data_IF_638011959103
#
_entry.id   IF_638011959103
#
_cell.length_a   1.000
_cell.length_b   1.000
_cell.length_c   1.000
_cell.angle_alpha   90.00
_cell.angle_beta   90.00
_cell.angle_gamma   90.00
#
_symmetry.space_group_name_H-M   'P 1'
#
loop_
_entity.id
_entity.type
_entity.pdbx_description
1 polymer ?
#
# COMPACT_ATOMS: atom_id res chain seq x y z
N UNK A 1 -50.30 33.74 62.69
CA UNK A 1 -49.17 34.45 62.31
C UNK A 1 -48.74 32.49 61.71
N UNK A 2 -48.36 32.29 60.83
CA UNK A 2 -47.61 33.52 59.62
C UNK A 2 -47.33 32.85 58.22
N UNK A 3 -47.45 34.13 57.40
CA UNK A 3 -47.33 33.30 55.95
C UNK A 3 -45.93 33.39 55.36
N UNK A 4 -45.58 31.92 54.81
CA UNK A 4 -43.98 32.12 54.11
C UNK A 4 -44.15 31.90 52.70
N UNK A 5 -43.25 33.09 51.68
CA UNK A 5 -43.55 32.95 50.12
C UNK A 5 -42.65 31.70 49.45
N UNK A 6 -43.40 31.58 48.74
CA UNK A 6 -42.41 30.71 47.55
C UNK A 6 -41.71 31.37 46.59
N UNK A 7 -40.45 30.96 46.48
CA UNK A 7 -39.45 31.07 46.02
C UNK A 7 -38.92 30.82 44.67
N UNK A 8 -39.12 31.52 43.27
CA UNK A 8 -39.32 31.02 42.03
C UNK A 8 -37.77 31.08 41.37
N UNK A 9 -36.89 29.78 41.60
CA UNK A 9 -35.94 29.57 41.64
C UNK A 9 -35.28 28.28 40.85
N UNK A 10 -36.08 27.48 40.20
CA UNK A 10 -35.44 26.62 39.36
C UNK A 10 -34.99 26.84 37.70
N UNK A 11 -36.33 27.81 37.28
CA UNK A 11 -35.88 28.09 35.81
C UNK A 11 -34.60 29.37 35.57
N UNK A 12 -33.73 30.32 36.63
CA UNK A 12 -32.71 30.83 36.22
C UNK A 12 -31.40 29.98 35.89
N UNK A 13 -31.29 28.99 37.04
CA UNK A 13 -30.36 28.07 37.42
C UNK A 13 -30.77 27.64 35.84
N UNK A 14 -31.32 26.71 35.18
CA UNK A 14 -31.80 25.85 34.28
C UNK A 14 -31.16 26.62 32.60
N UNK A 15 -31.83 28.27 32.81
CA UNK A 15 -30.93 29.03 31.93
C UNK A 15 -29.76 29.52 32.34
N UNK A 16 -29.19 29.46 32.67
CA UNK A 16 -27.45 29.62 33.54
C UNK A 16 -26.98 28.25 32.95
N UNK A 17 -27.51 27.54 32.71
CA UNK A 17 -26.66 26.04 32.70
C UNK A 17 -26.70 25.86 30.98
N UNK A 18 -27.78 26.11 30.38
CA UNK A 18 -28.21 26.02 28.80
C UNK A 18 -27.15 27.36 28.74
N UNK A 19 -27.03 28.40 28.77
CA UNK A 19 -26.37 29.26 28.31
C UNK A 19 -24.66 28.84 28.42
N UNK A 20 -24.07 28.43 29.98
CA UNK A 20 -22.83 28.06 29.88
C UNK A 20 -22.60 26.79 29.11
N UNK A 21 -23.45 25.92 28.70
CA UNK A 21 -23.18 24.91 27.71
C UNK A 21 -23.11 25.53 26.23
N UNK A 22 -23.65 26.26 26.10
CA UNK A 22 -23.78 26.71 24.58
C UNK A 22 -22.45 27.90 24.32
N UNK A 23 -22.16 28.52 25.75
CA UNK A 23 -20.87 29.05 25.09
C UNK A 23 -19.51 28.41 25.38
N UNK A 24 -19.53 26.90 26.00
CA UNK A 24 -18.47 26.17 26.01
C UNK A 24 -18.44 25.38 24.55
N UNK A 25 -20.03 25.50 23.95
CA UNK A 25 -19.66 24.48 22.50
C UNK A 25 -19.48 25.22 21.31
N UNK A 26 -19.87 26.73 21.91
CA UNK A 26 -19.52 27.33 21.06
C UNK A 26 -17.81 28.24 21.00
N UNK A 27 -16.75 27.81 22.23
CA UNK A 27 -15.68 28.47 22.07
C UNK A 27 -15.17 26.92 21.27
N UNK A 28 -15.86 25.61 21.77
CA UNK A 28 -15.29 24.37 20.72
C UNK A 28 -15.35 23.85 19.75
N UNK A 29 -16.42 24.66 19.21
CA UNK A 29 -16.59 25.08 17.57
C UNK A 29 -15.35 25.75 16.98
N UNK A 30 -15.15 26.96 18.26
CA UNK A 30 -14.24 28.17 17.61
C UNK A 30 -12.69 27.60 17.70
N UNK A 31 -12.55 26.14 18.24
CA UNK A 31 -11.64 25.98 18.85
C UNK A 31 -10.92 25.03 17.35
N UNK A 32 -12.03 24.35 17.02
CA UNK A 32 -12.16 22.96 15.99
C UNK A 32 -11.64 23.27 14.57
N UNK A 33 -12.55 24.75 14.47
CA UNK A 33 -11.86 25.40 13.61
C UNK A 33 -10.77 26.48 12.96
N UNK A 34 -10.38 26.71 14.08
CA UNK A 34 -8.81 26.97 14.42
C UNK A 34 -7.57 25.65 14.16
N UNK A 35 -7.72 24.85 14.63
CA UNK A 35 -7.13 23.39 14.19
C UNK A 35 -7.09 22.81 13.14
N UNK A 36 -8.13 23.11 12.50
CA UNK A 36 -8.21 21.96 11.14
C UNK A 36 -7.22 22.78 10.17
N UNK A 37 -5.91 22.11 10.48
CA UNK A 37 -4.85 22.77 9.65
C UNK A 37 -4.82 21.60 8.28
N UNK A 38 -5.00 22.88 7.30
CA UNK A 38 -4.86 21.62 6.24
C UNK A 38 -3.48 20.49 5.49
N UNK A 39 -3.86 19.58 5.25
CA UNK A 39 -2.61 18.66 4.40
C UNK A 39 -1.62 19.19 3.86
N UNK A 40 -1.84 20.36 3.30
CA UNK A 40 -0.96 21.38 2.70
C UNK A 40 -0.46 21.89 3.38
N UNK A 41 -0.67 22.71 4.60
CA UNK A 41 -0.03 23.29 5.47
C UNK A 41 0.79 22.25 6.77
N UNK A 42 0.47 21.12 6.70
CA UNK A 42 1.27 20.35 6.94
C UNK A 42 2.36 19.63 5.94
N UNK A 43 2.28 19.30 4.87
CA UNK A 43 3.42 19.55 3.58
C UNK A 43 4.35 21.09 4.27
N UNK A 44 3.90 22.14 3.97
CA UNK A 44 4.30 23.97 4.43
C UNK A 44 5.30 23.78 5.18
N UNK A 45 4.70 23.72 6.72
CA UNK A 45 5.38 23.18 7.84
C UNK A 45 6.71 21.90 7.67
N UNK A 46 6.37 21.07 7.32
CA UNK A 46 7.76 20.40 6.82
C UNK A 46 8.65 20.41 5.86
N UNK A 47 8.61 21.63 5.38
CA UNK A 47 9.72 22.48 4.09
C UNK A 47 10.53 23.53 5.32
N UNK A 48 9.41 23.68 6.52
CA UNK A 48 10.53 24.50 7.07
C UNK A 48 11.56 23.95 7.56
N UNK A 49 13.19 23.99 7.23
CA UNK A 49 13.99 24.08 7.71
C UNK A 49 13.88 24.26 9.04
N UNK A 50 13.96 23.94 10.26
CA UNK A 50 14.13 24.34 11.53
C UNK A 50 15.94 24.62 11.22
N UNK A 51 15.58 26.48 11.07
CA UNK A 51 16.90 26.94 10.96
C UNK A 51 16.69 28.30 10.49
N UNK A 52 17.72 29.60 11.02
CA UNK A 52 17.40 30.92 10.90
C UNK A 52 17.69 31.06 9.35
N UNK A 53 16.21 31.69 8.89
CA UNK A 53 16.49 32.37 7.33
C UNK A 53 17.60 32.75 6.91
N UNK A 54 18.69 33.00 7.35
CA UNK A 54 19.89 32.63 6.63
C UNK A 54 20.42 31.63 6.57
N UNK A 55 20.82 31.11 5.46
CA UNK A 55 21.24 30.06 4.42
C UNK A 55 20.50 29.03 3.55
N UNK A 56 20.13 29.11 2.96
CA UNK A 56 19.87 27.85 1.94
C UNK A 56 21.36 27.63 1.18
N UNK A 57 21.57 26.26 1.35
CA UNK A 57 22.91 26.17 1.21
C UNK A 57 23.02 25.98 -0.43
N UNK A 58 23.86 27.25 -0.86
CA UNK A 58 23.74 27.20 -2.57
C UNK A 58 24.32 25.77 -3.03
N UNK A 59 24.25 24.72 -2.47
CA UNK A 59 25.19 23.50 -2.92
C UNK A 59 25.12 22.44 -2.00
N UNK A 60 24.14 21.61 -2.29
CA UNK A 60 24.03 20.22 -1.32
C UNK A 60 25.39 19.47 -1.22
N UNK A 61 26.01 19.15 -0.33
CA UNK A 61 27.57 18.22 -0.25
C UNK A 61 27.54 16.96 -0.82
N UNK A 62 28.72 16.35 -1.19
CA UNK A 62 28.73 15.15 -1.35
C UNK A 62 29.14 14.08 -0.17
N UNK A 63 27.98 13.55 -0.02
CA UNK A 63 28.54 12.19 0.86
C UNK A 63 29.53 11.48 0.67
N UNK A 64 30.17 10.66 1.17
CA UNK A 64 31.30 9.42 1.53
C UNK A 64 30.81 8.30 0.57
N UNK A 65 31.22 7.56 0.26
CA UNK A 65 31.36 6.70 -0.78
C UNK A 65 30.68 5.45 -0.38
N UNK A 66 31.21 5.00 0.98
CA UNK A 66 30.38 4.09 2.20
C UNK A 66 29.05 4.43 2.35
N UNK A 67 28.58 5.54 2.32
CA UNK A 67 27.28 5.72 2.69
C UNK A 67 26.25 5.02 1.08
N UNK A 68 26.57 4.84 0.24
CA UNK A 68 26.37 4.28 -0.74
C UNK A 68 24.67 3.31 -0.90
N UNK A 69 25.18 2.25 0.29
CA UNK A 69 24.17 1.12 0.35
C UNK A 69 23.43 1.62 2.17
N UNK A 70 23.49 2.83 1.92
CA UNK A 70 22.91 3.47 3.49
C UNK A 70 21.49 3.74 3.51
N UNK A 71 20.67 2.87 4.00
CA UNK A 71 19.06 2.82 3.98
C UNK A 71 18.56 3.60 4.79
N UNK A 72 18.35 5.30 5.00
CA UNK A 72 18.39 5.88 6.23
C UNK A 72 17.47 5.34 7.38
N UNK A 73 16.18 4.89 6.80
CA UNK A 73 15.29 4.51 7.59
C UNK A 73 14.91 2.99 7.79
N UNK A 74 16.41 2.44 6.90
CA UNK A 74 16.08 1.04 7.14
C UNK A 74 17.40 0.37 7.32
N UNK A 75 17.76 1.17 8.15
CA UNK A 75 19.56 0.87 8.69
C UNK A 75 19.51 0.07 9.89
N UNK A 76 20.06 -1.52 9.85
CA UNK A 76 19.86 -1.87 11.11
C UNK A 76 21.11 -1.87 12.51
N UNK A 77 22.01 -0.38 12.03
CA UNK A 77 23.33 -0.69 12.28
C UNK A 77 22.67 0.58 13.41
N UNK A 78 21.73 1.29 12.58
CA UNK A 78 21.07 2.49 13.58
C UNK A 78 19.96 1.61 14.45
N UNK A 79 19.44 0.43 14.75
CA UNK A 79 18.73 0.02 15.32
C UNK A 79 19.80 -0.74 16.90
N UNK A 80 20.82 -1.30 16.11
CA UNK A 80 21.80 -1.93 17.49
C UNK A 80 22.33 -0.73 18.18
N UNK A 81 22.66 0.51 17.44
CA UNK A 81 23.37 1.52 18.60
C UNK A 81 22.01 2.45 19.22
N UNK A 82 21.05 2.23 18.56
CA UNK A 82 20.26 3.22 19.27
C UNK A 82 19.05 2.12 20.87
N UNK A 83 19.34 0.66 20.20
CA UNK A 83 18.74 -0.31 21.36
C UNK A 83 17.35 -0.61 21.10
N UNK A 84 16.74 -0.46 19.86
CA UNK A 84 15.41 -0.39 20.16
C UNK A 84 15.04 -1.76 20.19
N UNK A 85 13.88 -1.55 20.66
CA UNK A 85 13.12 -2.89 21.31
C UNK A 85 12.25 -2.95 20.22
N UNK A 86 12.68 -4.00 19.48
CA UNK A 86 11.54 -4.49 18.62
C UNK A 86 11.38 -6.04 18.39
N UNK A 87 9.93 -6.17 18.09
CA UNK A 87 9.29 -7.23 17.90
C UNK A 87 9.46 -8.21 16.53
N UNK A 88 10.87 -9.18 16.49
CA UNK A 88 11.29 -9.28 15.80
C UNK A 88 10.32 -10.69 14.99
N UNK A 89 9.41 -10.97 15.79
CA UNK A 89 8.63 -11.93 15.33
C UNK A 89 7.30 -11.14 14.69
N UNK A 90 6.96 -9.79 14.69
CA UNK A 90 6.55 -9.22 14.01
C UNK A 90 7.08 -8.02 12.58
N UNK A 91 8.12 -8.64 12.22
CA UNK A 91 9.08 -8.06 11.35
C UNK A 91 9.31 -6.14 11.24
N UNK A 92 9.58 -6.06 12.72
CA UNK A 92 9.17 -5.16 13.42
C UNK A 92 10.98 -4.30 12.86
N UNK A 93 11.94 -4.62 12.57
CA UNK A 93 12.96 -4.87 12.12
C UNK A 93 13.62 -4.54 10.55
N UNK A 94 12.66 -4.50 9.87
CA UNK A 94 12.55 -4.15 8.54
C UNK A 94 11.38 -2.71 8.62
N UNK A 95 10.77 -2.76 9.37
CA UNK A 95 9.80 -1.40 9.82
C UNK A 95 10.85 -0.21 9.23
N UNK A 96 10.35 0.96 9.24
CA UNK A 96 11.34 2.30 9.19
C UNK A 96 11.57 3.13 10.46
N UNK A 97 12.59 2.77 10.97
CA UNK A 97 12.97 3.58 11.97
C UNK A 97 14.25 4.55 11.36
N UNK A 98 13.43 5.44 11.49
CA UNK A 98 14.28 7.18 10.94
C UNK A 98 15.62 7.45 12.25
N UNK A 99 16.92 7.57 11.98
CA UNK A 99 17.85 8.69 12.49
C UNK A 99 16.76 10.15 13.09
N UNK A 100 17.41 10.65 14.46
CA UNK A 100 17.17 11.54 14.78
C UNK A 100 17.43 13.04 13.85
N UNK A 101 17.39 13.82 13.64
CA UNK A 101 17.30 15.24 13.16
C UNK A 101 19.23 15.33 13.05
N UNK A 102 19.74 15.21 14.06
CA UNK A 102 21.21 15.43 14.37
C UNK A 102 21.88 14.07 13.68
N UNK A 103 21.39 13.52 13.47
CA UNK A 103 22.03 11.50 12.61
C UNK A 103 21.67 11.60 11.82
N UNK A 104 20.97 12.81 10.63
CA UNK A 104 20.78 12.67 9.40
C UNK A 104 21.58 13.34 8.57
N UNK A 105 22.14 12.62 7.42
CA UNK A 105 22.80 13.27 6.64
C UNK A 105 22.33 14.09 5.51
N UNK A 106 22.82 15.04 5.41
CA UNK A 106 21.93 16.39 4.78
C UNK A 106 23.25 16.59 3.52
N UNK A 107 23.57 14.94 2.45
CA UNK A 107 24.59 15.14 1.35
C UNK A 107 23.86 14.44 -0.18
N UNK A 108 24.51 14.82 -1.11
CA UNK A 108 24.01 13.83 -1.99
C UNK A 108 24.74 12.38 -2.25
N UNK A 109 24.71 10.94 -1.97
CA UNK A 109 24.98 10.07 -2.36
C UNK A 109 25.56 10.10 -3.54
N UNK A 110 27.07 10.04 -4.06
CA UNK A 110 27.55 9.85 -5.23
C UNK A 110 27.17 8.64 -6.33
N UNK A 111 26.67 8.21 -7.42
CA UNK A 111 26.41 7.00 -7.70
C UNK A 111 28.11 6.35 -7.54
N UNK A 112 27.55 4.84 -7.81
CA UNK A 112 28.71 3.72 -7.70
C UNK A 112 29.66 3.86 -8.72
N UNK A 113 31.02 3.38 -8.23
CA UNK A 113 31.78 3.48 -9.19
C UNK A 113 31.91 2.75 -10.47
N UNK A 114 31.33 3.14 -12.00
CA UNK A 114 30.79 2.10 -12.93
C UNK A 114 30.14 2.42 -13.41
N UNK A 115 29.21 3.17 -12.63
CA UNK A 115 27.34 3.14 -12.09
C UNK A 115 27.21 3.59 -13.99
N UNK A 116 26.33 2.68 -15.21
CA UNK A 116 25.83 3.38 -16.51
C UNK A 116 24.06 4.14 -16.05
N UNK A 117 23.97 4.93 -16.89
CA UNK A 117 22.81 5.76 -17.44
C UNK A 117 21.64 4.37 -17.41
N UNK A 118 20.65 3.92 -16.81
CA UNK A 118 19.97 3.14 -16.79
C UNK A 118 19.18 3.07 -18.15
N UNK A 119 19.37 1.83 -18.67
CA UNK A 119 18.70 1.25 -20.40
C UNK A 119 17.28 1.56 -20.34
N UNK A 120 16.63 2.27 -20.98
CA UNK A 120 15.43 2.52 -21.12
C UNK A 120 14.38 1.68 -21.66
N UNK A 121 13.06 2.41 -21.29
CA UNK A 121 12.34 1.12 -21.36
C UNK A 121 11.74 1.75 -23.35
N UNK A 122 11.62 0.44 -23.70
CA UNK A 122 10.66 -1.45 -23.32
C UNK A 122 12.37 -2.09 -23.18
N UNK A 123 13.39 -1.77 -23.69
CA UNK A 123 14.11 -2.47 -23.83
C UNK A 123 14.78 -2.58 -22.38
N UNK A 124 14.40 -1.89 -20.97
CA UNK A 124 14.81 -2.34 -19.79
C UNK A 124 13.89 -3.29 -19.03
N UNK A 125 13.10 -3.54 -19.72
CA UNK A 125 12.17 -4.81 -19.30
C UNK A 125 12.60 -5.87 -19.14
N UNK A 126 13.83 -6.12 -20.01
CA UNK A 126 14.27 -7.35 -20.41
C UNK A 126 15.38 -7.17 -20.09
N UNK A 127 16.06 -6.57 -19.57
CA UNK A 127 17.78 -6.12 -19.25
C UNK A 127 17.96 -4.72 -18.99
N UNK A 128 19.31 -5.17 -18.04
CA UNK A 128 19.99 -3.87 -17.03
C UNK A 128 21.47 -3.87 -17.34
N UNK A 129 22.07 -2.84 -16.72
CA UNK A 129 23.49 -3.33 -16.92
C UNK A 129 23.67 -4.00 -15.51
N UNK A 130 24.58 -4.96 -15.80
CA UNK A 130 25.39 -5.22 -14.61
C UNK A 130 26.16 -4.72 -13.54
N UNK A 131 27.24 -3.55 -14.48
CA UNK A 131 27.76 -2.53 -13.13
C UNK A 131 26.63 -1.78 -12.11
N UNK A 132 25.04 -1.52 -12.58
CA UNK A 132 24.11 -0.90 -11.71
C UNK A 132 23.44 -1.92 -10.61
N UNK A 133 24.03 -2.73 -10.35
CA UNK A 133 23.61 -4.29 -9.77
C UNK A 133 24.88 -4.45 -8.57
N UNK A 134 25.29 -4.03 -7.59
CA UNK A 134 26.20 -4.23 -7.01
C UNK A 134 26.28 -5.05 -6.54
N UNK A 135 25.29 -6.29 -6.10
CA UNK A 135 25.26 -7.82 -5.97
C UNK A 135 24.50 -9.01 -6.30
N UNK A 136 25.19 -9.44 -7.16
CA UNK A 136 24.96 -10.70 -8.14
C UNK A 136 24.29 -11.67 -7.70
N UNK A 137 24.93 -12.32 -6.61
CA UNK A 137 24.55 -13.07 -5.74
C UNK A 137 22.80 -14.39 -5.97
N UNK A 138 21.59 -13.01 -6.05
CA UNK A 138 20.44 -13.48 -6.36
C UNK A 138 20.50 -14.19 -7.93
N UNK A 139 21.99 -14.16 -8.19
CA UNK A 139 21.53 -14.48 -9.69
C UNK A 139 22.44 -16.11 -9.89
N UNK A 140 23.11 -16.04 -9.10
CA UNK A 140 23.44 -17.31 -8.86
C UNK A 140 22.81 -18.19 -8.27
N UNK A 141 22.09 -17.86 -7.08
CA UNK A 141 21.26 -18.58 -6.76
C UNK A 141 19.94 -18.92 -7.46
N UNK A 142 19.58 -18.24 -8.39
CA UNK A 142 18.53 -18.44 -8.70
C UNK A 142 18.89 -18.59 -10.47
N UNK A 143 19.28 -19.42 -10.76
CA UNK A 143 19.96 -19.61 -11.99
C UNK A 143 19.15 -20.73 -12.70
N UNK A 144 18.97 -21.57 -11.69
CA UNK A 144 17.94 -22.69 -12.41
C UNK A 144 16.42 -22.79 -12.66
N UNK A 145 15.87 -21.28 -12.01
CA UNK A 145 14.52 -21.04 -12.44
C UNK A 145 14.35 -20.17 -13.26
N UNK A 146 15.40 -19.53 -14.04
CA UNK A 146 15.77 -18.79 -15.42
C UNK A 146 15.30 -17.25 -15.00
N UNK A 147 15.23 -16.71 -13.72
CA UNK A 147 14.66 -15.19 -13.27
C UNK A 147 15.71 -14.43 -13.60
N UNK A 148 16.80 -14.64 -13.92
CA UNK A 148 18.28 -14.16 -14.75
C UNK A 148 19.35 -14.54 -14.87
N UNK A 149 19.83 -14.02 -16.34
CA UNK A 149 21.03 -14.84 -16.62
C UNK A 149 21.82 -13.26 -16.97
N UNK A 150 23.27 -13.46 -16.30
CA UNK A 150 24.08 -12.55 -16.52
C UNK A 150 24.46 -12.77 -18.45
N UNK A 151 24.90 -12.01 -19.11
CA UNK A 151 25.21 -11.85 -20.34
C UNK A 151 26.42 -10.50 -20.46
N UNK A 152 27.51 -11.15 -20.26
CA UNK A 152 28.41 -10.32 -20.53
C UNK A 152 28.69 -8.65 -19.20
N UNK A 153 28.35 -7.53 -19.82
CA UNK A 153 28.01 -6.25 -19.34
C UNK A 153 26.67 -6.46 -18.97
N UNK A 154 25.54 -7.07 -18.98
CA UNK A 154 23.94 -6.92 -19.03
C UNK A 154 23.65 -8.31 -18.17
N UNK A 155 22.59 -7.72 -17.53
CA UNK A 155 21.77 -8.98 -16.32
C UNK A 155 20.31 -9.07 -17.74
N UNK A 156 20.27 -10.23 -17.98
CA UNK A 156 19.15 -10.11 -18.86
C UNK A 156 17.64 -11.33 -18.21
N UNK A 157 16.53 -10.88 -18.28
CA UNK A 157 15.65 -11.28 -17.54
C UNK A 157 14.52 -12.07 -18.77
N UNK A 158 14.61 -13.25 -18.62
CA UNK A 158 14.04 -14.31 -19.88
C UNK A 158 12.52 -14.04 -19.24
N UNK A 159 11.82 -13.38 -18.39
CA UNK A 159 10.40 -13.50 -18.21
C UNK A 159 9.95 -14.53 -16.76
N UNK A 160 10.99 -15.21 -16.95
CA UNK A 160 10.74 -16.94 -15.91
C UNK A 160 10.33 -16.13 -14.17
N UNK A 161 9.66 -17.37 -13.82
CA UNK A 161 9.55 -16.67 -11.89
C UNK A 161 9.29 -18.80 -11.52
N UNK A 162 9.30 -18.28 -10.29
CA UNK A 162 8.35 -19.72 -9.68
C UNK A 162 7.50 -20.35 -9.77
N UNK A 163 6.32 -19.39 -10.09
CA UNK A 163 5.32 -19.73 -10.35
C UNK A 163 4.74 -19.85 -12.45
N UNK A 164 5.44 -18.94 -13.20
CA UNK A 164 5.85 -18.58 -14.02
C UNK A 164 6.61 -19.31 -15.10
N UNK A 165 7.04 -20.89 -14.84
CA UNK A 165 7.99 -21.04 -15.71
C UNK A 165 7.88 -20.95 -17.63
N UNK A 166 6.75 -20.82 -17.62
CA UNK A 166 6.57 -20.29 -19.17
C UNK A 166 6.30 -18.98 -19.66
N UNK A 167 6.69 -18.31 -18.77
CA UNK A 167 6.84 -16.51 -19.14
C UNK A 167 5.51 -16.08 -18.15
N UNK A 168 6.07 -14.67 -17.75
CA UNK A 168 5.35 -13.79 -16.71
C UNK A 168 4.11 -13.16 -17.67
N UNK A 169 4.07 -12.96 -18.91
CA UNK A 169 3.08 -12.97 -20.45
C UNK A 169 2.05 -13.66 -20.29
N UNK A 170 2.11 -15.18 -20.30
CA UNK A 170 1.65 -16.13 -20.25
C UNK A 170 0.71 -16.27 -18.87
N UNK A 171 1.15 -15.86 -17.97
CA UNK A 171 0.95 -15.93 -17.19
C UNK A 171 -0.13 -14.82 -16.47
N UNK A 172 -0.22 -14.18 -16.54
CA UNK A 172 -0.86 -12.49 -16.63
C UNK A 172 -2.10 -13.10 -17.72
N UNK A 173 -1.91 -13.05 -18.81
CA UNK A 173 -3.10 -13.48 -20.01
C UNK A 173 -4.05 -15.02 -19.08
N UNK A 174 -3.14 -15.64 -18.47
CA UNK A 174 -3.85 -16.78 -17.34
C UNK A 174 -4.64 -15.89 -16.75
N UNK A 175 -4.54 -15.15 -15.70
CA UNK A 175 -5.00 -14.61 -14.99
C UNK A 175 -6.64 -13.55 -16.10
N UNK A 176 -6.23 -12.94 -16.34
CA UNK A 176 -7.39 -12.25 -17.36
C UNK A 176 -8.13 -13.37 -17.88
N UNK A 177 -7.54 -14.85 -18.64
CA UNK A 177 -8.52 -15.30 -18.82
C UNK A 177 -9.21 -16.11 -17.30
N UNK A 178 -8.79 -16.49 -16.61
CA UNK A 178 -9.74 -16.42 -15.26
C UNK A 178 -10.30 -15.62 -14.88
N UNK A 179 -10.51 -14.21 -14.59
CA UNK A 179 -11.09 -13.69 -14.66
C UNK A 179 -12.35 -12.96 -15.78
N UNK A 180 -12.18 -13.80 -16.98
CA UNK A 180 -12.96 -13.52 -18.28
C UNK A 180 -13.25 -12.18 -18.70
N UNK A 181 -11.66 -11.72 -18.54
CA UNK A 181 -11.74 -10.48 -19.43
C UNK A 181 -11.15 -10.93 -20.47
N UNK A 182 -11.68 -9.45 -21.33
CA UNK A 182 -11.56 -9.22 -22.79
C UNK A 182 -10.72 -10.30 -23.30
N UNK A 183 -10.86 -10.38 -24.38
CA UNK A 183 -9.22 -11.03 -25.31
C UNK A 183 -8.13 -11.93 -24.68
N UNK A 184 -8.27 -11.68 -23.24
CA UNK A 184 -7.11 -12.37 -22.50
C UNK A 184 -6.41 -11.22 -21.84
N UNK A 185 -7.19 -9.90 -21.90
CA UNK A 185 -6.12 -8.61 -21.69
C UNK A 185 -6.63 -8.48 -20.65
N UNK A 186 -5.59 -8.52 -19.47
CA UNK A 186 -5.22 -7.82 -17.86
C UNK A 186 -6.01 -6.51 -17.84
N UNK A 187 -5.74 -5.54 -18.54
CA UNK A 187 -6.19 -4.27 -18.60
C UNK A 187 -7.87 -4.19 -18.40
N UNK A 188 -8.65 -5.09 -18.72
CA UNK A 188 -10.11 -5.21 -18.54
C UNK A 188 -10.46 -3.95 -19.15
N UNK A 189 -10.50 -3.26 -20.46
CA UNK A 189 -10.76 -2.36 -20.80
C UNK A 189 -10.29 -0.90 -20.47
N UNK A 190 -9.24 -0.64 -19.98
CA UNK A 190 -8.71 0.41 -18.39
C UNK A 190 -9.44 0.12 -17.17
N UNK A 191 -10.18 -0.82 -17.06
CA UNK A 191 -10.94 -0.40 -15.59
C UNK A 191 -9.74 -1.22 -14.57
N UNK A 192 -8.72 -2.18 -15.08
CA UNK A 192 -7.41 -2.79 -14.23
C UNK A 192 -6.41 -1.85 -14.42
N UNK A 193 -5.91 -0.81 -13.58
CA UNK A 193 -4.28 0.00 -13.88
C UNK A 193 -3.51 -0.56 -12.53
N UNK A 194 -3.94 -0.12 -11.34
CA UNK A 194 -3.64 -0.15 -10.64
C UNK A 194 -3.12 -1.59 -9.78
N UNK A 195 -1.78 -2.09 -9.76
CA UNK A 195 -1.60 -3.55 -9.03
C UNK A 195 -0.83 -3.18 -7.68
N UNK A 196 -0.89 -4.04 -6.63
CA UNK A 196 -0.38 -4.18 -5.43
C UNK A 196 0.47 -5.89 -5.96
N UNK A 197 1.60 -5.22 -6.24
CA UNK A 197 2.60 -6.75 -6.27
C UNK A 197 3.26 -7.05 -5.03
N UNK A 198 3.04 -8.25 -3.93
CA UNK A 198 3.85 -8.23 -2.84
C UNK A 198 4.63 -9.40 -3.06
N UNK A 199 6.06 -9.12 -3.14
CA UNK A 199 7.08 -10.52 -3.17
C UNK A 199 7.36 -10.28 -4.36
N UNK A 200 7.84 -9.03 -4.84
CA UNK A 200 8.11 -9.32 -6.61
C UNK A 200 9.43 -9.62 -6.99
N UNK A 201 10.73 -10.33 -6.36
CA UNK A 201 11.73 -11.03 -6.79
C UNK A 201 12.44 -10.28 -7.87
N UNK A 202 12.62 -10.74 -8.87
CA UNK A 202 13.13 -9.58 -10.08
C UNK A 202 11.86 -8.75 -10.76
N UNK A 203 10.92 -8.32 -10.08
CA UNK A 203 9.93 -7.81 -10.53
C UNK A 203 9.44 -8.02 -12.18
N UNK A 204 9.29 -9.24 -12.38
CA UNK A 204 8.81 -9.97 -14.15
C UNK A 204 7.67 -10.15 -14.18
N UNK A 205 6.85 -10.15 -13.18
CA UNK A 205 5.18 -9.47 -13.10
C UNK A 205 4.61 -7.93 -13.31
N UNK A 206 5.55 -7.05 -12.81
CA UNK A 206 4.92 -5.69 -12.83
C UNK A 206 5.86 -5.19 -14.06
N UNK A 207 6.90 -5.91 -14.56
CA UNK A 207 7.37 -5.11 -15.72
C UNK A 207 6.28 -5.96 -17.12
N UNK A 208 5.63 -7.06 -17.11
CA UNK A 208 5.09 -7.69 -18.13
C UNK A 208 3.67 -6.68 -18.31
N UNK A 209 3.16 -6.28 -17.09
CA UNK A 209 2.01 -5.49 -17.03
C UNK A 209 2.06 -4.07 -17.77
N UNK A 210 3.33 -3.46 -18.11
CA UNK A 210 3.34 -1.82 -18.70
C UNK A 210 2.88 -2.20 -20.00
N UNK A 211 3.40 -3.33 -20.51
CA UNK A 211 2.45 -3.92 -22.14
C UNK A 211 1.31 -3.56 -22.34
N UNK A 212 1.11 -3.69 -21.07
CA UNK A 212 -1.19 -3.25 -20.93
C UNK A 212 -1.29 -2.42 -19.82
N UNK A 213 -0.90 -1.65 -20.39
CA UNK A 213 -1.41 -0.12 -19.76
C UNK A 213 -1.49 -0.37 -18.30
N UNK A 214 -0.79 -1.42 -17.60
CA UNK A 214 -0.81 -1.39 -16.21
C UNK A 214 0.06 -1.44 -15.40
N UNK A 215 0.60 -0.94 -14.56
CA UNK A 215 1.50 -0.36 -13.03
C UNK A 215 1.35 -1.22 -12.45
N UNK A 216 2.46 -1.89 -11.71
CA UNK A 216 2.32 -3.17 -10.50
C UNK A 216 3.33 -2.05 -9.35
N UNK A 217 2.65 -1.59 -8.31
CA UNK A 217 3.85 -0.98 -7.32
C UNK A 217 4.14 -2.26 -6.53
N UNK A 218 5.88 -2.47 -6.69
CA UNK A 218 6.37 -3.72 -5.98
C UNK A 218 6.42 -3.69 -4.48
N UNK A 219 6.48 -4.24 -4.10
CA UNK A 219 6.92 -4.36 -2.36
C UNK A 219 8.15 -5.55 -2.34
N UNK A 220 8.97 -5.66 -1.80
CA UNK A 220 9.95 -6.46 -1.18
C UNK A 220 10.62 -6.03 0.16
N UNK A 221 10.71 -6.68 1.15
CA UNK A 221 11.89 -6.18 2.03
C UNK A 221 13.42 -5.61 1.73
N UNK A 222 13.94 -5.38 2.96
CA UNK A 222 15.66 -5.02 2.45
C UNK A 222 16.06 -6.34 3.50
N UNK A 223 16.09 -7.61 2.83
CA UNK A 223 16.25 -9.29 3.18
C UNK A 223 17.72 -9.43 2.41
N UNK A 224 17.99 -10.87 2.69
CA UNK A 224 19.39 -10.91 2.43
C UNK A 224 19.64 -11.35 1.18
N UNK A 225 18.70 -11.16 -0.22
CA UNK A 225 18.98 -10.80 -1.07
C UNK A 225 18.67 -9.76 -1.90
N UNK A 226 19.28 -8.54 -1.23
CA UNK A 226 19.79 -6.75 -1.23
C UNK A 226 18.84 -6.68 -2.58
N UNK A 227 19.19 -6.97 -3.70
CA UNK A 227 18.87 -6.15 -4.58
C UNK A 227 17.57 -6.34 -5.71
N UNK A 228 16.56 -7.15 -4.87
CA UNK A 228 15.43 -7.05 -5.27
C UNK A 228 13.99 -6.08 -5.99
N UNK A 229 14.69 -4.65 -5.28
CA UNK A 229 13.78 -3.41 -5.70
C UNK A 229 14.92 -2.88 -6.55
N UNK A 230 16.55 -3.03 -6.49
CA UNK A 230 17.19 -2.32 -7.22
C UNK A 230 16.82 -2.71 -8.60
N UNK A 231 16.45 -4.61 -8.81
CA UNK A 231 16.31 -4.94 -10.11
C UNK A 231 14.77 -4.25 -10.93
N UNK A 232 13.74 -3.28 -10.19
CA UNK A 232 13.20 -3.33 -10.23
C UNK A 232 13.08 -2.04 -11.16
N UNK A 233 13.76 -1.07 -10.28
CA UNK A 233 13.71 0.53 -10.50
C UNK A 233 14.65 0.53 -11.70
N UNK A 234 16.08 -0.26 -11.70
CA UNK A 234 16.94 -0.10 -13.19
C UNK A 234 16.00 -0.87 -14.34
N UNK A 235 14.81 -1.51 -13.91
CA UNK A 235 14.14 -1.51 -15.34
C UNK A 235 12.80 -0.40 -15.30
N UNK A 236 13.04 0.22 -15.06
CA UNK A 236 12.02 1.43 -14.81
C UNK A 236 10.40 1.05 -14.05
N UNK A 237 10.59 0.19 -13.06
CA UNK A 237 9.21 -0.17 -12.89
C UNK A 237 9.01 -0.05 -11.27
N UNK A 238 8.10 0.28 -10.85
CA UNK A 238 7.90 1.17 -9.44
C UNK A 238 7.55 0.00 -8.58
N UNK A 239 8.79 0.74 -7.58
CA UNK A 239 8.92 -0.68 -6.65
C UNK A 239 9.38 0.27 -4.85
N UNK A 240 9.04 -0.29 -4.16
CA UNK A 240 9.76 0.27 -2.62
C UNK A 240 9.94 -1.14 -1.73
N UNK A 241 11.21 -0.29 -0.68
CA UNK A 241 11.33 -1.18 0.23
C UNK A 241 10.37 -1.14 1.55
N UNK A 242 9.97 -2.69 2.16
CA UNK A 242 8.59 -2.64 2.97
C UNK A 242 8.42 -3.73 3.40
N UNK A 243 7.24 -4.21 4.38
CA UNK A 243 7.47 -5.30 4.67
C UNK A 243 5.58 -5.33 5.49
N UNK A 244 5.01 -6.34 4.70
CA UNK A 244 3.44 -6.69 5.82
C UNK A 244 3.79 -6.52 7.45
N UNK A 245 4.61 -5.61 8.06
CA UNK A 245 4.51 -5.78 9.71
C UNK A 245 3.14 -5.60 10.51
N UNK A 246 3.61 -4.42 11.30
CA UNK A 246 3.18 -3.61 12.30
C UNK A 246 2.18 -2.59 11.96
N UNK A 247 2.88 -1.76 10.63
CA UNK A 247 2.06 -0.64 10.07
C UNK A 247 1.44 -0.67 9.06
N UNK A 248 0.45 -0.09 8.75
CA UNK A 248 -0.14 0.44 7.50
C UNK A 248 0.50 0.49 6.53
N UNK A 249 0.21 -0.09 5.05
CA UNK A 249 1.08 0.07 4.20
C UNK A 249 0.89 1.94 3.79
N UNK A 250 1.84 2.43 3.57
CA UNK A 250 1.80 3.85 2.76
C UNK A 250 0.57 4.37 1.81
N UNK A 251 -0.28 3.40 1.24
CA UNK A 251 -1.53 3.59 0.25
C UNK A 251 -2.54 4.01 1.30
N UNK A 252 -3.41 5.35 1.05
CA UNK A 252 -5.15 5.42 1.25
C UNK A 252 -5.63 4.31 0.86
N UNK A 253 -6.79 4.14 1.69
CA UNK A 253 -7.68 3.04 1.34
C UNK A 253 -8.15 2.72 -0.24
N UNK A 254 -9.01 1.53 -0.82
CA UNK A 254 -9.02 1.59 -2.31
C UNK A 254 -8.35 2.01 -3.37
N UNK A 255 -6.95 1.90 -3.14
CA UNK A 255 -5.77 2.07 -4.27
C UNK A 255 -5.69 1.31 -5.01
N UNK A 256 -5.54 0.16 -5.14
CA UNK A 256 -5.71 -0.84 -6.32
C UNK A 256 -6.69 -1.44 -6.39
N UNK A 257 -6.93 -1.72 -7.96
CA UNK A 257 -7.81 -2.58 -8.74
C UNK A 257 -7.33 -4.41 -8.28
N UNK A 258 -6.14 -5.18 -8.30
CA UNK A 258 -5.87 -6.13 -8.05
C UNK A 258 -4.40 -5.72 -7.42
N UNK A 259 -3.98 -7.25 -6.10
CA UNK A 259 -3.37 -7.44 -5.49
C UNK A 259 -3.18 -8.76 -5.89
N UNK A 260 -1.05 -9.08 -5.73
CA UNK A 260 -0.93 -10.27 -6.29
C UNK A 260 0.29 -10.46 -5.48
N UNK A 261 -0.25 -11.77 -4.97
CA UNK A 261 1.29 -12.80 -4.32
C UNK A 261 1.14 -13.94 -5.17
N UNK A 262 2.79 -14.19 -5.85
CA UNK A 262 3.11 -15.17 -6.11
C UNK A 262 3.95 -16.02 -4.95
N UNK A 263 4.17 -16.81 -4.43
CA UNK A 263 5.06 -17.36 -2.93
C UNK A 263 5.75 -16.49 -2.58
N UNK A 264 4.73 -15.44 -2.24
CA UNK A 264 5.19 -14.45 -0.96
C UNK A 264 5.66 -14.43 0.35
N UNK A 265 5.49 -15.83 0.93
CA UNK A 265 5.81 -16.18 1.95
C UNK A 265 5.54 -15.12 3.11
N UNK A 266 3.96 -14.83 2.95
CA UNK A 266 3.52 -14.42 3.63
C UNK A 266 2.23 -15.18 4.53
N UNK A 267 2.17 -15.28 5.82
CA UNK A 267 1.27 -15.85 6.69
C UNK A 267 0.29 -14.67 7.04
N UNK A 268 -1.08 -14.99 6.13
CA UNK A 268 -1.91 -14.26 6.00
C UNK A 268 -2.65 -14.78 7.41
N UNK A 269 -2.54 -15.19 7.85
CA UNK A 269 -3.61 -16.07 9.09
C UNK A 269 -2.86 -15.51 10.53
N UNK A 270 -1.82 -15.30 10.15
CA UNK A 270 -1.38 -14.73 11.73
C UNK A 270 -2.17 -13.22 12.52
N UNK A 271 -1.64 -12.73 13.45
CA UNK A 271 -2.70 -12.04 14.18
C UNK A 271 -4.05 -11.74 13.49
N UNK A 272 -4.59 -12.82 13.67
CA UNK A 272 -6.40 -12.44 13.57
C UNK A 272 -6.74 -12.35 11.64
N UNK A 273 -5.61 -12.45 10.91
CA UNK A 273 -5.58 -12.34 9.47
C UNK A 273 -5.20 -10.71 9.28
N UNK A 274 -4.63 -10.06 10.17
CA UNK A 274 -4.53 -8.80 9.87
C UNK A 274 -3.74 -8.22 8.98
N UNK A 275 -3.35 -9.00 8.36
CA UNK A 275 -2.21 -8.82 7.12
C UNK A 275 -3.10 -8.75 5.61
N UNK A 276 -3.89 -9.40 5.53
CA UNK A 276 -5.48 -9.67 4.63
C UNK A 276 -6.19 -9.11 4.75
N UNK A 277 -6.16 -7.98 6.36
CA UNK A 277 -7.19 -6.91 6.23
C UNK A 277 -6.28 -5.83 6.21
N UNK A 278 -5.80 -5.89 6.25
CA UNK A 278 -4.62 -4.42 5.20
C UNK A 278 -4.92 -4.53 3.94
N UNK A 279 -4.94 -5.62 3.40
CA UNK A 279 -4.84 -5.78 1.82
C UNK A 279 -6.31 -5.71 1.40
N UNK A 280 -7.10 -5.71 2.41
CA UNK A 280 -8.39 -5.41 2.52
C UNK A 280 -9.23 -3.85 2.00
N UNK A 281 -8.80 -3.48 2.64
CA UNK A 281 -8.06 -1.59 2.66
C UNK A 281 -7.44 -1.41 2.07
N UNK A 282 -6.91 -1.71 1.73
CA UNK A 282 -6.17 -0.98 -0.04
C UNK A 282 -7.01 -1.10 -1.29
N UNK A 283 -7.97 -2.71 -1.22
CA UNK A 283 -8.13 -3.31 -2.87
C UNK A 283 -9.55 -2.44 -2.74
N UNK A 284 -9.87 -2.15 -3.87
CA UNK A 284 -11.20 -1.17 -4.15
C UNK A 284 -12.24 -2.22 -4.06
N UNK A 285 -13.24 -1.48 -4.04
CA UNK A 285 -14.65 -2.53 -3.90
C UNK A 285 -14.71 -3.43 -5.38
N UNK A 286 -14.80 -4.13 -5.46
CA UNK A 286 -14.74 -5.63 -6.83
C UNK A 286 -12.63 -5.74 -6.85
N UNK A 287 -12.55 -5.39 -6.41
CA UNK A 287 -10.78 -5.54 -6.63
C UNK A 287 -10.28 -7.24 -6.00
N UNK A 288 -9.45 -7.63 -7.16
CA UNK A 288 -8.91 -8.78 -6.75
C UNK A 288 -7.95 -8.90 -6.40
N UNK A 289 -7.73 -10.35 -5.59
CA UNK A 289 -6.55 -11.04 -4.79
C UNK A 289 -6.01 -12.27 -5.55
N UNK A 290 -5.05 -11.99 -6.73
CA UNK A 290 -4.35 -13.06 -7.21
C UNK A 290 -3.40 -14.29 -6.27
N UNK A 291 -3.49 -14.78 -5.90
CA UNK A 291 -2.69 -15.75 -5.16
C UNK A 291 -2.24 -16.87 -5.64
N UNK A 292 -1.05 -17.22 -5.71
CA UNK A 292 -0.44 -18.20 -6.37
C UNK A 292 0.83 -18.73 -5.51
N UNK A 293 0.45 -19.92 -4.59
CA UNK A 293 1.08 -20.37 -4.01
C UNK A 293 1.11 -21.76 -3.38
N UNK A 294 1.75 -22.88 -2.88
CA UNK A 294 0.92 -24.43 -2.42
C UNK A 294 -0.14 -24.26 -1.83
N UNK A 295 -0.17 -23.45 -0.97
CA UNK A 295 -1.24 -23.82 0.05
C UNK A 295 -3.24 -23.62 -1.18
N UNK A 296 -2.63 -22.99 -2.09
CA UNK A 296 -3.78 -23.26 -3.35
C UNK A 296 -4.15 -24.17 -4.07
N UNK A 297 -2.84 -24.85 -4.43
CA UNK A 297 -2.96 -26.41 -5.01
C UNK A 297 -2.44 -27.44 -4.95
N UNK A 298 -1.75 -27.50 -3.52
CA UNK A 298 -0.95 -28.70 -2.92
C UNK A 298 -1.91 -29.76 -2.34
N UNK A 299 -1.79 -30.62 -2.43
CA UNK A 299 -2.68 -31.90 -1.36
C UNK A 299 -2.67 -32.16 -0.06
N UNK A 300 -1.00 -31.96 0.47
CA UNK A 300 -0.67 -32.41 1.71
C UNK A 300 -1.16 -31.79 2.67
N UNK A 301 -1.47 -32.21 3.87
CA UNK A 301 -2.21 -32.08 5.22
C UNK A 301 -2.29 -30.57 5.80
N UNK A 302 -0.70 -30.00 5.93
CA UNK A 302 -0.98 -28.66 6.22
C UNK A 302 -1.31 -27.30 5.34
N UNK A 303 -0.78 -27.48 3.66
CA UNK A 303 -1.02 -26.92 3.11
C UNK A 303 -3.45 -26.47 2.56
N UNK A 304 -3.60 -28.15 2.97
CA UNK A 304 -4.70 -28.16 2.89
C UNK A 304 -5.66 -27.33 4.35
N UNK A 305 -5.30 -27.57 5.02
CA UNK A 305 -5.38 -26.83 6.46
C UNK A 305 -5.46 -25.44 6.80
N UNK A 306 -4.21 -25.19 5.94
CA UNK A 306 -4.12 -23.30 5.79
C UNK A 306 -5.09 -23.24 4.99
N UNK A 307 -5.51 -23.75 3.88
CA UNK A 307 -6.28 -23.29 2.50
C UNK A 307 -7.67 -23.22 3.23
N UNK A 308 -8.09 -24.20 4.06
CA UNK A 308 -9.33 -24.05 4.76
C UNK A 308 -9.66 -22.83 5.76
N UNK A 309 -8.26 -22.71 6.28
CA UNK A 309 -9.01 -21.83 7.58
C UNK A 309 -9.03 -20.37 7.00
N UNK A 310 -7.71 -20.26 5.73
CA UNK A 310 -7.79 -18.97 4.63
C UNK A 310 -9.07 -18.63 3.65
N UNK A 311 -9.37 -19.92 3.46
CA UNK A 311 -11.10 -19.57 2.82
C UNK A 311 -12.13 -19.29 3.87
N UNK A 312 -12.21 -19.62 5.57
CA UNK A 312 -12.82 -19.41 6.26
C UNK A 312 -13.21 -17.85 6.37
N UNK A 313 -11.50 -17.38 6.94
CA UNK A 313 -11.59 -15.80 6.75
C UNK A 313 -11.94 -15.06 5.97
N UNK A 314 -11.53 -15.24 4.61
CA UNK A 314 -12.01 -14.58 3.50
C UNK A 314 -13.48 -14.79 3.05
N UNK A 315 -14.46 -15.53 3.52
CA UNK A 315 -15.77 -15.76 3.75
C UNK A 315 -16.19 -15.30 4.69
N UNK A 316 -15.53 -14.85 5.84
CA UNK A 316 -16.09 -14.06 7.18
C UNK A 316 -15.90 -12.75 6.76
N UNK A 317 -14.92 -12.14 5.78
CA UNK A 317 -14.48 -10.87 5.37
C UNK A 317 -15.03 -10.84 3.92
N UNK A 318 -16.21 -11.13 3.43
CA UNK A 318 -17.57 -11.32 2.74
C UNK A 318 -16.86 -11.36 1.06
N UNK A 319 -15.60 -12.07 1.09
CA UNK A 319 -14.97 -12.10 -0.38
C UNK A 319 -15.51 -13.62 -1.33
N UNK A 320 -15.73 -13.12 -2.11
CA UNK A 320 -15.76 -14.70 -3.07
C UNK A 320 -14.71 -14.97 -3.84
N UNK A 321 -14.75 -16.80 -4.05
CA UNK A 321 -13.53 -16.87 -4.88
C UNK A 321 -14.06 -16.69 -6.55
N UNK A 322 -13.39 -15.36 -7.51
CA UNK A 322 -14.06 -15.18 -8.68
C UNK A 322 -13.71 -16.26 -9.74
N UNK A 323 -12.33 -16.92 -9.63
CA UNK A 323 -11.97 -18.23 -10.24
C UNK A 323 -10.25 -18.94 -9.10
N UNK A 324 -10.59 -19.93 -9.63
CA UNK A 324 -9.64 -20.67 -8.98
C UNK A 324 -9.48 -22.49 -10.33
N UNK A 325 -7.92 -21.76 -10.76
CA UNK A 325 -7.81 -22.83 -11.46
C UNK A 325 -5.98 -23.37 -11.41
N UNK A 326 -5.46 -24.48 -11.81
CA UNK A 326 -3.99 -24.66 -11.08
C UNK A 326 -3.43 -24.14 -10.27
N UNK A 327 -2.44 -23.44 -10.19
CA UNK A 327 -1.97 -23.17 -8.56
C UNK A 327 -2.48 -21.73 -8.05
N UNK A 328 -3.41 -20.85 -9.07
CA UNK A 328 -4.06 -20.05 -8.81
C UNK A 328 -5.26 -19.63 -8.09
N UNK A 329 -5.46 -19.11 -7.02
CA UNK A 329 -6.81 -18.54 -6.75
C UNK A 329 -6.92 -17.26 -6.94
N UNK A 330 -8.19 -16.53 -7.04
CA UNK A 330 -8.58 -15.34 -7.38
C UNK A 330 -9.80 -14.90 -6.39
N UNK A 331 -9.65 -14.39 -5.67
CA UNK A 331 -10.76 -13.97 -4.63
C UNK A 331 -11.13 -12.35 -5.31
N UNK A 332 -12.23 -11.87 -4.92
CA UNK A 332 -12.90 -10.86 -4.82
C UNK A 332 -13.78 -10.21 -4.10
N UNK A 333 -13.27 -8.94 -4.12
CA UNK A 333 -13.96 -7.98 -2.88
C UNK A 333 -15.47 -7.90 -3.13
N UNK A 334 -16.32 -7.78 -1.82
CA UNK A 334 -17.64 -7.14 -2.72
C UNK A 334 -17.32 -5.93 -3.10
N UNK A 335 -18.65 -5.58 -3.91
CA UNK A 335 -18.86 -4.00 -4.15
C UNK A 335 -19.42 -3.74 -3.50
N UNK A 336 -20.44 -3.77 -2.29
CA UNK A 336 -21.15 -2.88 -0.85
C UNK A 336 -20.55 -3.58 0.09
N UNK A 337 -21.27 -2.74 1.15
CA UNK A 337 -21.48 -2.97 2.70
C UNK A 337 -22.55 -4.01 2.29
N UNK A 338 -23.24 -4.30 1.74
CA UNK A 338 -24.54 -5.34 2.04
C UNK A 338 -24.41 -7.01 2.72
N UNK A 339 -23.17 -7.59 2.20
CA UNK A 339 -22.43 -8.27 3.09
C UNK A 339 -22.59 -8.14 4.42
N UNK A 340 -21.57 -6.70 4.40
CA UNK A 340 -21.02 -6.52 6.03
C UNK A 340 -22.47 -6.42 7.04
N UNK A 341 -23.00 -5.67 6.57
CA UNK A 341 -24.47 -5.17 7.11
C UNK A 341 -24.75 -6.43 8.00
N UNK A 342 -25.10 -7.55 7.30
CA UNK A 342 -25.72 -8.59 7.61
C UNK A 342 -25.06 -10.37 8.04
N UNK A 343 -23.89 -9.43 8.69
CA UNK A 343 -22.80 -10.85 9.56
C UNK A 343 -23.35 -10.25 10.69
N UNK A 344 -23.13 -12.02 11.43
CA UNK A 344 -23.67 -12.07 12.82
C UNK A 344 -23.13 -10.96 13.93
N UNK A 345 -23.07 -10.45 14.76
CA UNK A 345 -22.90 -9.54 15.85
C UNK A 345 -21.39 -9.64 16.01
N UNK A 346 -21.48 -11.49 16.36
CA UNK A 346 -19.84 -11.70 16.92
C UNK A 346 -18.64 -12.39 16.02
N UNK A 347 -19.13 -12.10 14.72
CA UNK A 347 -18.46 -12.53 13.28
C UNK A 347 -17.02 -11.77 13.31
N UNK A 348 -15.82 -12.72 13.66
CA UNK A 348 -14.57 -11.96 13.56
C UNK A 348 -13.92 -11.88 12.18
N UNK A 349 -13.21 -10.99 11.52
CA UNK A 349 -12.73 -10.07 12.01
C UNK A 349 -14.57 -8.72 11.94
N UNK A 350 -14.60 -8.16 13.36
CA UNK A 350 -15.37 -6.90 13.90
C UNK A 350 -15.50 -6.09 12.47
N UNK A 351 -16.26 -4.96 12.46
CA UNK A 351 -16.32 -3.80 11.42
C UNK A 351 -15.23 -2.68 12.51
N UNK A 352 -14.47 -1.86 11.71
CA UNK A 352 -13.38 -1.13 12.14
C UNK A 352 -14.69 0.12 12.76
N UNK A 353 -14.07 1.12 13.37
CA UNK A 353 -14.86 1.87 14.21
C UNK A 353 -15.29 2.95 13.18
N UNK A 354 -16.22 3.69 13.05
CA UNK A 354 -16.82 4.96 12.13
C UNK A 354 -15.84 6.10 12.40
N UNK A 355 -14.88 6.31 13.12
CA UNK A 355 -14.04 7.14 14.06
C UNK A 355 -12.53 6.67 13.25
N UNK A 356 -12.20 5.26 12.72
CA UNK A 356 -11.02 5.11 12.32
C UNK A 356 -11.31 5.39 10.64
N UNK A 357 -9.90 6.50 10.31
CA UNK A 357 -9.46 6.83 8.88
C UNK A 357 -8.93 5.92 8.56
N UNK A 358 -9.48 5.35 7.35
CA UNK A 358 -9.17 4.21 6.56
C UNK A 358 -7.63 4.88 5.99
N UNK A 359 -7.85 5.79 5.45
CA UNK A 359 -6.80 6.78 4.89
C UNK A 359 -5.35 7.19 5.93
N UNK A 360 -5.57 7.09 6.56
CA UNK A 360 -4.34 7.71 7.42
C UNK A 360 -3.37 6.71 7.76
N UNK A 361 -2.19 6.85 7.18
CA UNK A 361 -1.05 5.44 6.90
C UNK A 361 -0.37 5.84 7.59
N UNK A 362 0.69 7.44 7.47
CA UNK A 362 2.14 7.58 8.37
C UNK A 362 1.89 7.26 9.78
N UNK A 363 2.77 6.64 10.24
CA UNK A 363 2.64 5.66 11.40
C UNK A 363 1.91 5.01 12.28
N UNK A 364 0.73 4.72 11.45
CA UNK A 364 -0.69 3.68 11.84
C UNK A 364 -0.38 2.73 11.72
N UNK A 365 -1.06 1.85 12.99
CA UNK A 365 -0.62 0.78 13.20
C UNK A 365 -1.78 -0.13 12.29
N UNK A 366 -1.58 -0.89 12.37
CA UNK A 366 -2.76 -1.89 11.43
C UNK A 366 -3.50 -2.43 12.19
N UNK A 367 -4.80 -2.54 11.89
CA UNK A 367 -5.80 -3.15 12.34
C UNK A 367 -6.99 -4.68 12.17
N UNK A 368 -6.96 -5.03 12.75
CA UNK A 368 -7.50 -6.48 12.79
C UNK A 368 -9.22 -6.33 12.36
N UNK A 369 -9.53 -5.68 11.47
CA UNK A 369 -11.24 -5.02 11.40
C UNK A 369 -11.29 -4.86 10.14
N UNK A 370 -12.77 -5.06 9.12
CA UNK A 370 -12.75 -4.66 7.86
C UNK A 370 -13.41 -3.38 8.11
N UNK A 371 -12.97 -2.24 6.99
CA UNK A 371 -13.53 -0.84 6.45
C UNK A 371 -14.55 -1.44 5.88
N UNK A 372 -15.64 -0.47 6.41
CA UNK A 372 -16.25 0.12 6.06
C UNK A 372 -16.57 0.75 4.67
N UNK A 373 -17.04 0.31 3.39
CA UNK A 373 -17.31 1.81 2.36
C UNK A 373 -18.46 2.97 2.45
N UNK A 374 -17.65 4.21 1.99
CA UNK A 374 -18.54 5.36 2.55
C UNK A 374 -20.27 5.21 1.50
N UNK A 375 -21.12 5.77 1.85
CA UNK A 375 -22.66 5.92 1.23
C UNK A 375 -22.39 6.04 -0.14
N UNK A 376 -21.53 6.84 -0.55
CA UNK A 376 -21.12 7.29 -1.93
C UNK A 376 -21.10 5.72 -2.80
N UNK A 377 -19.81 5.07 -2.01
CA UNK A 377 -19.46 4.29 -2.66
C UNK A 377 -20.06 2.72 -2.85
N UNK A 378 -20.80 3.07 -1.84
CA UNK A 378 -21.82 1.85 -1.55
C UNK A 378 -22.88 1.63 -2.41
N UNK A 379 -23.67 3.22 -3.34
CA UNK A 379 -24.19 3.46 -4.30
C UNK A 379 -23.61 2.86 -5.36
N UNK A 380 -22.57 3.69 -5.78
CA UNK A 380 -22.05 3.49 -7.06
C UNK A 380 -21.45 2.06 -7.39
N UNK A 381 -20.79 1.58 -6.69
CA UNK A 381 -20.54 -0.40 -6.78
C UNK A 381 -19.38 -0.80 -7.21
N UNK A 382 -18.62 0.30 -7.39
CA UNK A 382 -17.39 0.35 -8.36
C UNK A 382 -17.51 1.23 -9.70
N UNK A 383 -18.89 1.88 -10.34
CA UNK A 383 -18.85 2.11 -11.52
C UNK A 383 -18.79 3.33 -11.96
N UNK A 384 -18.26 4.48 -10.89
CA UNK A 384 -17.86 5.58 -10.64
C UNK A 384 -16.90 5.95 -11.19
N UNK A 385 -15.61 4.76 -11.11
CA UNK A 385 -14.09 5.16 -11.47
C UNK A 385 -14.21 4.70 -12.92
N UNK A 386 -14.07 6.01 -13.84
CA UNK A 386 -13.54 5.75 -14.86
C UNK A 386 -12.12 5.05 -15.41
N UNK A 387 -12.55 4.07 -17.03
CA UNK A 387 -11.03 3.60 -17.07
C UNK A 387 -10.36 4.36 -17.82
N UNK A 388 -9.26 3.53 -17.67
CA UNK A 388 -8.06 4.18 -18.43
C UNK A 388 -7.85 4.12 -20.21
N UNK A 389 -7.76 5.13 -20.36
CA UNK A 389 -6.98 6.95 -20.07
C UNK A 389 -8.00 7.58 -19.51
N UNK A 390 -8.93 7.74 -19.75
CA UNK A 390 -10.48 8.55 -19.59
C UNK A 390 -9.66 9.12 -17.79
N UNK A 391 -9.48 8.44 -17.20
CA UNK A 391 -9.50 8.19 -15.64
C UNK A 391 -8.27 9.55 -15.13
N UNK A 392 -7.85 10.08 -16.24
CA UNK A 392 -6.58 10.67 -16.28
C UNK A 392 -6.95 12.07 -16.11
N UNK A 393 -8.06 12.57 -16.59
CA UNK A 393 -9.00 14.01 -16.42
C UNK A 393 -9.91 14.28 -16.35
N UNK A 394 -10.67 12.62 -15.28
CA UNK A 394 -11.77 12.19 -14.94
C UNK A 394 -11.62 12.97 -13.27
N UNK A 395 -12.82 13.61 -12.80
CA UNK A 395 -12.29 14.09 -11.48
C UNK A 395 -13.01 12.72 -10.78
N UNK A 396 -11.81 12.40 -9.68
CA UNK A 396 -12.19 11.11 -9.03
C UNK A 396 -13.61 10.79 -8.13
N UNK A 397 -14.26 10.10 -7.94
CA UNK A 397 -15.13 9.79 -7.27
C UNK A 397 -15.14 10.25 -5.67
N UNK A 398 -13.83 9.85 -4.99
CA UNK A 398 -13.92 9.78 -3.84
C UNK A 398 -13.11 11.07 -3.64
N UNK A 399 -13.41 12.40 -4.35
CA UNK A 399 -13.46 13.42 -3.46
C UNK A 399 -14.23 14.36 -2.97
N UNK A 400 -15.27 13.36 -3.42
CA UNK A 400 -16.70 14.03 -2.40
C UNK A 400 -16.36 13.62 -1.06
N UNK A 401 -15.60 12.40 -0.75
CA UNK A 401 -15.58 12.39 0.84
C UNK A 401 -14.98 13.12 1.21
N UNK A 402 -13.55 13.75 0.88
CA UNK A 402 -13.02 14.94 1.32
C UNK A 402 -13.90 16.55 0.79
N UNK A 403 -15.01 16.72 0.58
CA UNK A 403 -15.84 17.57 0.39
C UNK A 403 -15.35 18.72 -0.78
N UNK A 404 -14.88 18.13 -1.67
CA UNK A 404 -14.07 18.66 -2.80
C UNK A 404 -14.82 18.04 -4.01
N UNK A 405 -15.85 19.21 -4.92
CA UNK A 405 -16.46 19.06 -5.68
C UNK A 405 -15.72 18.85 -7.17
N UNK A 406 -16.40 18.47 -7.66
CA UNK A 406 -15.94 18.39 -9.59
C UNK A 406 -15.61 19.71 -10.13
N UNK A 407 -16.12 20.50 -9.91
CA UNK A 407 -16.03 22.19 -10.34
C UNK A 407 -14.41 22.31 -9.23
N UNK A 408 -14.21 22.02 -8.26
CA UNK A 408 -12.74 22.86 -8.29
C UNK A 408 -11.97 22.15 -8.56
N UNK A 409 -12.35 20.58 -8.82
CA UNK A 409 -10.99 20.05 -10.22
C UNK A 409 -11.01 20.37 -11.08
N UNK A 410 -11.97 20.69 -11.92
CA UNK A 410 -11.66 20.74 -13.18
C UNK A 410 -11.25 22.70 -13.64
N UNK A 411 -11.77 23.17 -12.22
CA UNK A 411 -10.77 24.96 -11.94
C UNK A 411 -9.36 24.94 -11.97
N UNK A 412 -8.86 23.83 -11.19
CA UNK A 412 -7.32 23.76 -10.78
C UNK A 412 -7.03 22.85 -12.18
N UNK A 413 -7.48 21.94 -13.06
CA UNK A 413 -6.89 21.69 -13.83
C UNK A 413 -6.86 22.59 -15.31
N UNK A 414 -7.11 23.53 -15.31
CA UNK A 414 -6.78 24.46 -16.19
C UNK A 414 -5.90 24.92 -15.60
N UNK A 415 -4.64 24.44 -16.26
CA UNK A 415 -2.91 25.16 -16.15
C UNK A 415 -3.23 26.45 -16.94
#
# INVERSE_FOLDING_TARGET
>A
MGRGKADGKPRKRLFTTVLLLAIVGALFFLYSRKSGSSSIEYGSKSLKFGGDDSAIPKTIPVCDDRLSELIPCLDRNFIYQTRLKLDLTLMEHYERHCPMPERRYNCLIPPPPGYKIPIKWPKSIDQVWRANIPHTHLATEKSDQRWMVVKGEKIVFPGGGTHFHYGADKYIASIANMLNFPNNVINNEGRLRNVFDVGCGVASFGGYLLSSDVIAMSLAPNDVHENQIQFALERGIPAYLGVLGTLRLPYPSRSFELAHCSRCRIDWLQRNGILLLELDRILRPGGYFAYSSPEAYAQDEEDRRIWKEMSALVGRMCWKIASKRNQTVIWVKPLTNDCYLKREPDTHPPLCSPSDDPDAVWGVKMKACITRYSDQMHRAKGADLAPWPARLTTPPPRLADFNYSTEMFEKNMVI
#
